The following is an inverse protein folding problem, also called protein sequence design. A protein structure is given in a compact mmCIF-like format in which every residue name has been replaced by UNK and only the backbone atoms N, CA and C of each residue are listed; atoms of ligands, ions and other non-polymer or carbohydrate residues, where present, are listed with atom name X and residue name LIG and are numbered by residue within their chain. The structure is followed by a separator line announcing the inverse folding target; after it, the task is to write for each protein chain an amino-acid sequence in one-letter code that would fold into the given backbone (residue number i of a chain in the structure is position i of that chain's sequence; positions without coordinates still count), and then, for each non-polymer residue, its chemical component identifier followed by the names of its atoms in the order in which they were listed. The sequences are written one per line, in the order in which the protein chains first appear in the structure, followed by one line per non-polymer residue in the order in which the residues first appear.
data_IF_884812024242
#
_entry.id   IF_884812024242
#
_cell.length_a   1.000
_cell.length_b   1.000
_cell.length_c   1.000
_cell.angle_alpha   90.00
_cell.angle_beta   90.00
_cell.angle_gamma   90.00
#
_symmetry.space_group_name_H-M   'P 1'
#
loop_
_entity.id
_entity.type
_entity.pdbx_description
1 polymer ?
#
# COMPACT_ATOMS: atom_id res chain seq x y z
N UNK A 1 -6.86 -44.59 -0.79
CA UNK A 1 -6.56 -43.61 -1.79
C UNK A 1 -7.50 -43.07 -1.45
N UNK A 2 -8.93 -42.77 -1.21
CA UNK A 2 -9.42 -41.75 -1.30
C UNK A 2 -10.37 -41.04 -0.01
N UNK A 3 -8.81 -41.55 1.02
CA UNK A 3 -9.16 -40.41 2.72
C UNK A 3 -8.25 -39.38 2.16
N UNK A 4 -7.21 -39.05 1.13
CA UNK A 4 -6.54 -37.62 1.22
C UNK A 4 -7.13 -36.83 0.37
N UNK A 5 -8.60 -37.17 -0.59
CA UNK A 5 -9.32 -36.26 -1.09
C UNK A 5 -10.08 -34.96 0.11
N UNK A 6 -10.59 -35.58 0.56
CA UNK A 6 -11.13 -34.90 2.02
C UNK A 6 -10.57 -33.98 2.24
N UNK A 7 -9.21 -34.29 2.74
CA UNK A 7 -8.50 -33.44 3.88
C UNK A 7 -8.28 -32.18 2.74
N UNK A 8 -8.14 -32.75 1.40
CA UNK A 8 -7.48 -31.65 0.06
C UNK A 8 -8.69 -30.62 -0.04
N UNK A 9 -10.08 -31.15 -0.34
CA UNK A 9 -11.40 -30.62 -0.18
C UNK A 9 -11.35 -29.32 1.53
N UNK A 10 -10.93 -30.02 2.03
CA UNK A 10 -11.13 -28.91 3.52
C UNK A 10 -10.15 -27.78 3.85
N UNK A 11 -9.05 -28.22 3.10
CA UNK A 11 -7.93 -27.13 2.94
C UNK A 11 -8.43 -25.96 1.77
N UNK A 12 -8.96 -26.29 1.05
CA UNK A 12 -9.65 -25.45 0.09
C UNK A 12 -10.96 -24.39 0.68
N UNK A 13 -11.46 -25.11 1.48
CA UNK A 13 -12.84 -24.26 2.16
C UNK A 13 -12.26 -23.01 3.16
N UNK A 14 -11.45 -23.16 3.63
CA UNK A 14 -11.19 -22.57 4.46
C UNK A 14 -10.62 -21.31 4.35
N UNK A 15 -10.42 -20.62 2.87
CA UNK A 15 -10.12 -19.51 1.86
C UNK A 15 -11.18 -18.82 1.77
N UNK A 16 -12.32 -19.24 1.90
CA UNK A 16 -13.62 -18.42 1.04
C UNK A 16 -14.35 -17.64 2.27
N UNK A 17 -13.78 -17.59 3.26
CA UNK A 17 -14.72 -16.97 4.68
C UNK A 17 -14.19 -15.50 5.03
N UNK A 18 -13.78 -14.89 3.92
CA UNK A 18 -13.34 -13.51 3.90
C UNK A 18 -14.39 -12.42 3.09
N UNK A 19 -15.32 -13.57 2.15
CA UNK A 19 -15.97 -12.48 1.12
C UNK A 19 -17.91 -12.12 1.98
N UNK A 20 -17.62 -11.39 3.00
CA UNK A 20 -18.96 -10.43 3.01
C UNK A 20 -18.10 -9.09 2.39
N UNK A 21 -18.47 -8.92 1.32
CA UNK A 21 -17.98 -7.85 0.24
C UNK A 21 -18.56 -6.94 0.10
N UNK A 22 -18.21 -5.68 1.01
CA UNK A 22 -17.81 -4.21 1.23
C UNK A 22 -16.98 -3.89 -0.14
N UNK A 23 -17.21 -4.06 -1.19
CA UNK A 23 -16.62 -3.68 -2.68
C UNK A 23 -15.14 -2.39 -1.81
N UNK A 24 -14.33 -2.91 -1.91
CA UNK A 24 -13.06 -2.27 -1.28
C UNK A 24 -13.04 -0.74 -1.98
N UNK A 25 -12.73 0.35 -1.40
CA UNK A 25 -12.38 1.65 -2.03
C UNK A 25 -11.35 1.36 -3.28
N UNK A 26 -11.45 2.05 -3.82
CA UNK A 26 -9.85 2.78 -4.86
C UNK A 26 -8.81 2.87 -4.41
N UNK A 27 -8.21 3.72 -3.20
CA UNK A 27 -7.97 3.73 -1.89
C UNK A 27 -7.04 2.69 -1.48
N UNK A 28 -8.23 1.69 -0.75
CA UNK A 28 -7.69 0.74 -0.21
C UNK A 28 -7.27 -0.69 -1.71
N UNK A 29 -7.36 -0.66 -2.67
CA UNK A 29 -7.33 -1.79 -3.95
C UNK A 29 -5.56 -1.02 -3.98
N UNK A 30 -5.33 0.25 -3.90
CA UNK A 30 -4.08 0.97 -4.37
C UNK A 30 -3.23 0.70 -3.06
N UNK A 31 -3.55 0.68 -2.08
CA UNK A 31 -3.04 0.61 -0.55
C UNK A 31 -2.16 -0.65 -0.73
N UNK A 32 -2.97 -1.92 -0.86
CA UNK A 32 -3.00 -3.09 -0.80
C UNK A 32 -2.23 -3.84 -1.61
N UNK A 33 -2.39 -3.38 -3.28
CA UNK A 33 -1.28 -3.77 -4.25
C UNK A 33 -0.16 -3.30 -3.57
N UNK A 34 0.58 -2.53 -3.24
CA UNK A 34 0.80 -1.72 -2.67
C UNK A 34 2.12 -2.46 -2.30
N UNK A 35 1.24 -2.61 -1.35
CA UNK A 35 2.04 -3.69 0.09
C UNK A 35 2.31 -5.17 -0.51
N UNK A 36 1.49 -5.89 -1.28
CA UNK A 36 1.74 -7.00 -1.86
C UNK A 36 2.67 -7.16 -2.63
N UNK A 37 3.29 -5.84 -3.09
CA UNK A 37 4.57 -5.70 -4.69
C UNK A 37 5.68 -5.41 -3.45
N UNK A 38 5.80 -4.56 -2.46
CA UNK A 38 6.58 -4.05 -1.53
C UNK A 38 7.34 -5.41 -0.94
N UNK A 39 5.48 -6.27 0.17
CA UNK A 39 6.46 -7.68 0.60
C UNK A 39 6.95 -8.61 -0.30
N UNK A 40 6.54 -8.59 -1.60
CA UNK A 40 7.58 -9.79 -2.41
C UNK A 40 8.97 -9.00 -2.69
N UNK A 41 8.88 -7.46 -2.73
CA UNK A 41 10.20 -7.26 -3.02
C UNK A 41 11.35 -7.61 -2.62
N UNK A 42 10.81 -7.11 -0.90
CA UNK A 42 11.59 -7.22 0.31
C UNK A 42 11.39 -8.79 1.62
N UNK A 43 10.60 -9.36 1.24
CA UNK A 43 10.71 -10.95 1.56
C UNK A 43 9.89 -10.40 2.79
N UNK A 44 8.92 -9.46 3.43
CA UNK A 44 8.32 -9.31 4.56
C UNK A 44 7.11 -10.01 4.85
N UNK A 45 7.36 -10.27 5.75
CA UNK A 45 5.95 -11.26 6.62
C UNK A 45 4.97 -10.56 6.86
N UNK A 46 3.55 -11.31 7.00
CA UNK A 46 2.25 -10.61 7.37
C UNK A 46 1.67 -9.65 8.09
N UNK A 47 2.92 -9.14 9.00
CA UNK A 47 2.34 -8.22 10.43
C UNK A 47 3.21 -7.00 9.18
N UNK A 48 4.62 -6.69 8.66
CA UNK A 48 5.34 -5.74 8.13
C UNK A 48 4.20 -5.21 6.94
N UNK A 49 3.76 -6.37 6.27
CA UNK A 49 3.13 -5.92 4.75
C UNK A 49 1.78 -5.63 5.34
N UNK A 50 1.13 -5.70 6.52
CA UNK A 50 0.45 -5.05 6.95
C UNK A 50 0.22 -3.55 7.46
N UNK A 51 1.75 -3.66 8.53
CA UNK A 51 2.05 -1.95 9.10
C UNK A 51 2.24 -1.32 7.34
N UNK A 52 2.78 -2.11 6.64
CA UNK A 52 3.04 -0.94 4.82
C UNK A 52 1.59 -0.57 4.07
N UNK A 53 0.80 -1.53 4.34
CA UNK A 53 -0.23 -1.29 4.08
C UNK A 53 -1.64 0.13 4.32
N UNK A 54 -1.60 -0.42 5.84
CA UNK A 54 -2.31 0.99 6.86
C UNK A 54 -1.17 2.24 6.89
N UNK A 55 -0.04 2.47 6.64
CA UNK A 55 0.31 3.28 6.18
C UNK A 55 0.72 4.21 5.05
N UNK A 56 0.23 3.06 3.70
CA UNK A 56 0.13 3.36 2.54
C UNK A 56 -1.19 4.15 2.10
N UNK A 57 -2.07 3.19 2.66
CA UNK A 57 -3.84 3.95 2.65
C UNK A 57 -3.19 5.11 3.55
N UNK A 58 -2.91 5.64 4.27
CA UNK A 58 -3.20 7.30 5.52
C UNK A 58 -2.43 7.76 4.50
N UNK A 59 -0.87 7.34 3.41
CA UNK A 59 -0.76 8.36 2.87
C UNK A 59 -1.33 8.90 1.37
N UNK A 60 -2.27 8.01 1.16
CA UNK A 60 -3.17 8.40 -0.07
C UNK A 60 -4.37 8.81 0.17
N UNK A 61 -4.88 8.80 1.44
CA UNK A 61 -5.85 9.52 1.74
C UNK A 61 -4.99 11.35 2.42
N UNK A 62 -4.11 11.02 2.91
CA UNK A 62 -3.28 12.67 2.81
C UNK A 62 -3.31 13.35 2.09
N UNK A 63 -2.65 12.78 0.61
CA UNK A 63 -2.44 13.38 -0.49
C UNK A 63 -4.17 13.58 -1.21
N UNK A 64 -5.14 12.85 -0.84
CA UNK A 64 -6.16 13.16 -1.14
C UNK A 64 -6.57 14.73 -0.75
N UNK A 65 -6.53 14.61 0.61
CA UNK A 65 -6.90 15.85 1.60
C UNK A 65 -5.96 17.50 0.99
N UNK A 66 -4.78 16.86 0.94
CA UNK A 66 -4.06 17.70 0.63
C UNK A 66 -4.52 18.24 -0.99
N UNK A 67 -4.78 17.37 -2.16
CA UNK A 67 -5.17 17.76 -2.99
C UNK A 67 -7.08 18.46 -3.09
N UNK A 68 -7.59 18.00 -2.45
CA UNK A 68 -8.64 19.21 -1.99
C UNK A 68 -8.79 20.35 -1.72
N UNK A 69 -7.76 20.83 -0.50
CA UNK A 69 -7.46 21.76 -0.20
C UNK A 69 -6.94 22.78 -0.95
N UNK A 70 -5.73 22.21 -1.86
CA UNK A 70 -5.12 23.08 -3.33
C UNK A 70 -6.35 23.16 -3.97
N UNK A 71 -7.56 22.74 -3.99
CA UNK A 71 -8.91 22.89 -5.62
C UNK A 71 -9.73 23.76 -4.79
N UNK A 72 -9.93 23.75 -3.59
CA UNK A 72 -10.60 24.81 -2.31
C UNK A 72 -10.22 26.20 -2.55
N UNK A 73 -9.09 26.46 -2.76
CA UNK A 73 -8.28 27.29 -2.47
C UNK A 73 -7.44 27.77 -0.81
N UNK A 74 -7.41 26.53 -0.14
CA UNK A 74 -7.68 26.39 1.50
C UNK A 74 -6.09 26.40 1.61
N UNK A 75 -5.16 26.51 0.18
CA UNK A 75 -3.60 26.23 0.77
C UNK A 75 -2.69 27.07 -0.47
N UNK A 76 -1.96 27.39 -0.46
CA UNK A 76 -1.29 28.12 -1.37
C UNK A 76 -0.35 26.85 -1.98
N UNK A 77 -0.16 27.21 -3.58
CA UNK A 77 0.66 26.23 -4.01
C UNK A 77 2.13 25.77 -3.36
N UNK A 78 2.73 26.26 -2.60
CA UNK A 78 3.91 26.41 -1.95
C UNK A 78 3.88 25.18 -1.05
N UNK A 79 2.59 25.69 0.03
CA UNK A 79 2.39 25.07 1.02
C UNK A 79 1.57 23.64 0.51
N UNK A 80 0.97 23.54 -0.38
CA UNK A 80 0.91 22.66 -1.11
C UNK A 80 1.65 21.35 -1.26
N UNK A 81 2.72 22.13 -2.03
CA UNK A 81 4.01 21.23 -2.23
C UNK A 81 4.85 20.50 -1.23
N UNK A 82 5.38 21.81 -0.23
CA UNK A 82 5.57 21.49 1.47
C UNK A 82 4.97 20.39 1.93
N UNK A 83 3.41 20.09 2.04
CA UNK A 83 2.91 19.28 2.68
C UNK A 83 3.04 17.98 2.40
N UNK A 84 2.97 17.80 0.96
CA UNK A 84 3.09 16.80 0.17
C UNK A 84 4.72 15.93 -0.18
N UNK A 85 5.58 17.01 0.10
CA UNK A 85 6.49 15.99 0.63
C UNK A 85 6.86 15.95 1.85
N UNK A 86 6.20 16.59 3.07
CA UNK A 86 6.13 15.81 4.20
C UNK A 86 5.31 14.93 4.33
N UNK A 87 4.18 14.40 3.82
CA UNK A 87 3.53 13.84 3.70
C UNK A 87 3.90 12.31 3.36
N UNK A 88 5.08 12.20 1.87
CA UNK A 88 6.01 11.27 1.77
C UNK A 88 7.30 11.01 2.64
N UNK A 89 7.87 12.13 3.18
CA UNK A 89 9.02 11.99 4.18
C UNK A 89 8.40 10.73 5.19
N UNK A 90 7.20 11.12 5.93
CA UNK A 90 6.49 10.51 7.03
C UNK A 90 6.32 9.22 6.72
N UNK A 91 5.80 9.12 5.55
CA UNK A 91 5.10 7.32 4.73
C UNK A 91 6.37 6.86 4.83
N UNK A 92 7.45 7.44 4.24
CA UNK A 92 8.60 6.40 3.93
C UNK A 92 9.53 6.37 5.34
N UNK A 93 9.35 7.47 6.23
CA UNK A 93 9.78 6.90 7.38
C UNK A 93 9.27 6.08 8.78
N UNK A 94 8.06 6.12 8.30
CA UNK A 94 7.01 4.61 8.94
C UNK A 94 7.61 3.77 8.23
N UNK A 95 7.50 3.49 7.22
CA UNK A 95 7.65 1.82 5.98
C UNK A 95 8.79 1.35 6.78
N UNK A 96 10.17 2.58 6.83
CA UNK A 96 11.55 2.28 7.46
C UNK A 96 11.43 1.55 8.49
N UNK A 97 10.66 2.15 9.82
CA UNK A 97 10.71 1.32 10.92
C UNK A 97 10.25 0.23 11.29
N UNK A 98 9.03 0.27 10.12
CA UNK A 98 7.82 -1.12 10.77
C UNK A 98 8.58 -2.46 9.50
N UNK A 99 9.66 -1.99 8.55
CA UNK A 99 9.71 -2.98 7.79
C UNK A 99 11.95 -3.42 8.04
N UNK A 100 12.34 -2.52 8.36
CA UNK A 100 14.34 -2.82 8.32
C UNK A 100 14.50 -1.87 6.84
N UNK A 101 13.21 -2.18 5.90
CA UNK A 101 14.12 -1.34 4.59
C UNK A 101 14.29 0.43 4.88
N UNK A 102 15.28 0.28 4.18
CA UNK A 102 16.27 1.56 4.44
C UNK A 102 15.56 2.69 3.57
N UNK A 103 15.18 3.69 3.86
CA UNK A 103 14.56 4.89 3.45
C UNK A 103 15.08 5.06 1.70
N UNK A 104 16.98 4.46 1.13
CA UNK A 104 17.27 4.68 -0.09
C UNK A 104 15.95 3.74 -0.65
N UNK A 105 16.12 2.39 -0.33
CA UNK A 105 15.55 1.23 -1.40
C UNK A 105 14.36 1.38 -1.09
N UNK A 106 13.14 2.15 -0.11
CA UNK A 106 12.29 2.46 -0.16
C UNK A 106 11.75 3.20 -1.54
N UNK A 107 12.54 4.33 -1.66
CA UNK A 107 12.96 5.43 -2.69
C UNK A 107 12.77 5.04 -4.02
N UNK A 108 13.86 4.07 -4.19
CA UNK A 108 14.53 3.00 -5.52
C UNK A 108 13.31 1.98 -5.72
N UNK A 109 12.27 1.54 -4.84
CA UNK A 109 11.14 0.51 -5.28
C UNK A 109 10.21 1.36 -5.64
N UNK A 110 10.10 2.77 -4.92
CA UNK A 110 8.90 3.81 -5.42
C UNK A 110 9.73 4.71 -6.88
N UNK A 111 10.50 4.45 -7.70
CA UNK A 111 10.93 4.75 -8.59
C UNK A 111 10.56 3.87 -9.71
N UNK A 112 11.11 2.68 -9.61
CA UNK A 112 10.67 1.21 -10.34
C UNK A 112 9.40 1.07 -10.62
N UNK A 113 8.99 1.31 -9.68
CA UNK A 113 7.02 1.21 -9.95
C UNK A 113 6.39 2.20 -10.42
N UNK A 114 7.21 3.13 -10.21
CA UNK A 114 6.63 4.19 -11.47
C UNK A 114 7.13 4.37 -12.66
N UNK A 115 8.11 3.98 -12.79
CA UNK A 115 8.50 3.48 -14.41
C UNK A 115 7.52 1.88 -14.66
N UNK A 116 7.26 1.41 -14.54
CA UNK A 116 6.53 0.37 -14.66
C UNK A 116 5.10 0.96 -14.83
N UNK A 117 4.27 1.48 -13.89
CA UNK A 117 2.86 2.11 -14.62
C UNK A 117 3.00 2.57 -15.76
N UNK A 118 4.04 3.36 -15.90
CA UNK A 118 4.35 4.43 -16.98
C UNK A 118 4.31 3.68 -17.98
N UNK A 119 5.02 2.59 -18.30
CA UNK A 119 5.29 2.16 -19.53
C UNK A 119 4.08 1.31 -20.00
N UNK A 120 2.86 0.84 -18.91
CA UNK A 120 1.59 0.48 -19.28
C UNK A 120 0.96 1.51 -19.61
N UNK A 121 0.86 2.58 -19.87
CA UNK A 121 0.08 3.61 -20.54
C UNK A 121 0.08 3.69 -21.40
#
# INVERSE_FOLDING_TARGET
MKKYLFILLAVMVSITSFAQDKKKSKVQVKAEKYAEVFAKEFSLNEEQQKSVYEIKLQQIKDYGNNNKAKKNGDVTAEAFKEKRKEIGKTATKKISEATGVTSKEINAFNKKLKEQNKAKQ
#
